data_IF_777850626167
#
_entry.id   IF_777850626167
#
_cell.length_a   1.000
_cell.length_b   1.000
_cell.length_c   1.000
_cell.angle_alpha   90.00
_cell.angle_beta   90.00
_cell.angle_gamma   90.00
#
_symmetry.space_group_name_H-M   'P 1'
#
loop_
_entity.id
_entity.type
_entity.pdbx_description
1 polymer ?
#
# COMPACT_ATOMS: atom_id res chain seq x y z
N UNK A 1 4.77 0.20 32.98
CA UNK A 1 3.96 -0.01 31.62
C UNK A 1 2.73 0.97 31.36
N UNK A 2 3.43 1.62 29.90
CA UNK A 2 2.30 2.41 29.40
C UNK A 2 1.33 1.49 28.58
N UNK A 3 -0.01 2.25 28.74
CA UNK A 3 -1.56 2.00 28.76
C UNK A 3 -1.69 2.30 27.29
N UNK A 4 -2.84 1.73 26.80
CA UNK A 4 -3.04 2.01 25.41
C UNK A 4 -3.55 3.17 25.28
N UNK A 5 -4.04 3.93 26.49
CA UNK A 5 -4.58 5.54 26.27
C UNK A 5 -3.16 6.69 26.41
N UNK A 6 -2.18 6.12 27.13
CA UNK A 6 -0.93 6.97 26.93
C UNK A 6 0.00 6.83 25.24
N UNK A 7 -0.54 5.99 25.04
CA UNK A 7 -0.16 5.51 23.37
C UNK A 7 -0.88 6.36 22.23
N UNK A 8 -1.97 6.27 22.54
CA UNK A 8 -3.16 7.61 21.71
C UNK A 8 -2.34 8.64 22.29
N UNK A 9 -2.07 9.10 23.49
CA UNK A 9 -1.78 10.73 23.92
C UNK A 9 -0.37 11.34 22.90
N UNK A 10 0.33 10.34 23.20
CA UNK A 10 1.87 10.05 22.56
C UNK A 10 1.63 10.22 21.01
N UNK A 11 0.95 9.55 20.20
CA UNK A 11 0.90 9.26 18.98
C UNK A 11 0.28 10.98 18.43
N UNK A 12 -0.88 11.20 19.37
CA UNK A 12 -1.40 12.96 18.91
C UNK A 12 -0.05 14.01 18.73
N UNK A 13 0.42 13.84 20.21
CA UNK A 13 1.69 14.71 19.71
C UNK A 13 2.57 14.70 18.92
N UNK A 14 2.96 13.57 18.69
CA UNK A 14 4.17 12.79 17.56
C UNK A 14 3.79 12.94 16.08
N UNK A 15 2.86 12.27 15.77
CA UNK A 15 2.47 12.15 13.88
C UNK A 15 2.04 13.65 13.48
N UNK A 16 1.73 15.14 14.00
CA UNK A 16 2.25 16.14 13.51
C UNK A 16 3.37 16.84 13.00
N UNK A 17 3.87 16.41 13.61
CA UNK A 17 5.65 16.65 13.56
C UNK A 17 6.36 15.64 12.43
N UNK A 18 5.98 14.84 12.10
CA UNK A 18 5.80 13.80 10.69
C UNK A 18 5.04 13.62 9.70
N UNK A 19 4.20 14.96 9.69
CA UNK A 19 3.35 15.44 8.41
C UNK A 19 2.16 14.67 8.58
N UNK A 20 1.62 13.84 9.87
CA UNK A 20 0.86 12.76 9.74
C UNK A 20 -0.74 13.32 10.45
N UNK A 21 -1.74 12.79 10.23
CA UNK A 21 -2.76 13.17 10.99
C UNK A 21 -3.48 11.84 12.07
N UNK A 22 -3.34 12.01 13.31
CA UNK A 22 -4.11 11.59 14.48
C UNK A 22 -5.14 11.26 14.02
N UNK A 23 -6.06 11.76 12.91
CA UNK A 23 -7.60 11.50 12.39
C UNK A 23 -7.38 9.72 11.79
N UNK A 24 -6.44 9.67 10.68
CA UNK A 24 -6.34 8.54 9.88
C UNK A 24 -5.90 7.82 10.78
N UNK A 25 -5.17 7.66 11.84
CA UNK A 25 -5.08 6.53 12.92
C UNK A 25 -5.64 6.47 13.65
N UNK A 26 -7.04 6.67 14.06
CA UNK A 26 -7.92 6.37 14.57
C UNK A 26 -8.00 4.78 14.91
N UNK A 27 -8.19 4.48 13.40
CA UNK A 27 -8.60 2.66 13.52
C UNK A 27 -7.47 1.85 13.43
N UNK A 28 -6.36 2.57 13.24
CA UNK A 28 -4.80 1.84 13.00
C UNK A 28 -3.83 1.77 14.11
N UNK A 29 -4.12 2.47 14.86
CA UNK A 29 -2.98 3.02 16.17
C UNK A 29 -2.11 1.85 16.85
N UNK A 30 -3.67 1.16 17.36
CA UNK A 30 -2.87 0.11 17.71
C UNK A 30 -2.08 -0.87 17.31
N UNK A 31 -1.72 -0.89 16.15
CA UNK A 31 -0.83 -1.27 15.61
C UNK A 31 0.50 -1.07 15.64
N UNK A 32 0.78 0.59 15.57
CA UNK A 32 1.58 1.67 15.60
C UNK A 32 2.29 1.81 17.74
N UNK A 33 1.44 1.31 18.27
CA UNK A 33 1.27 1.29 19.73
C UNK A 33 2.38 -0.12 19.80
N UNK A 34 1.50 -1.34 19.16
CA UNK A 34 2.40 -2.26 19.42
C UNK A 34 3.50 -2.31 18.86
N UNK A 35 3.71 -1.74 17.94
CA UNK A 35 5.45 -1.55 17.20
C UNK A 35 5.98 -1.06 17.97
N UNK A 36 5.67 0.07 18.46
CA UNK A 36 6.35 1.27 19.56
C UNK A 36 6.76 0.42 20.63
N UNK A 37 5.67 -0.26 21.69
CA UNK A 37 6.30 -1.07 22.09
C UNK A 37 7.11 -2.19 22.39
N UNK A 38 7.75 -2.35 21.13
CA UNK A 38 9.19 -3.57 21.02
C UNK A 38 10.17 -2.26 20.72
N UNK A 39 9.78 -1.37 20.20
CA UNK A 39 10.88 -0.05 20.13
C UNK A 39 11.24 0.28 21.65
N UNK A 40 10.56 0.18 22.36
CA UNK A 40 10.64 0.80 23.89
C UNK A 40 11.51 -0.32 24.24
N UNK A 41 11.33 -1.86 23.95
CA UNK A 41 12.25 -2.87 24.74
C UNK A 41 13.48 -2.94 24.37
N UNK A 42 13.73 -2.84 23.02
CA UNK A 42 14.88 -2.74 22.42
C UNK A 42 16.15 -1.35 22.54
N UNK A 43 15.25 -0.19 23.37
CA UNK A 43 16.13 0.51 23.52
C UNK A 43 16.15 1.02 24.91
N UNK A 44 15.00 0.02 25.80
CA UNK A 44 15.59 -0.44 27.26
C UNK A 44 14.71 0.60 28.04
N UNK A 45 14.03 1.32 27.39
CA UNK A 45 12.78 2.26 28.22
C UNK A 45 11.70 1.54 28.26
N UNK A 46 11.41 2.74 29.78
CA UNK A 46 10.27 2.13 30.43
C UNK A 46 8.72 2.80 29.97
N UNK A 47 9.15 4.09 29.50
CA UNK A 47 8.02 4.63 29.33
C UNK A 47 8.19 5.40 28.08
N UNK A 48 7.22 6.33 27.67
CA UNK A 48 6.59 7.02 26.30
C UNK A 48 7.41 8.39 26.47
N UNK A 49 7.53 8.84 27.94
CA UNK A 49 7.96 9.88 28.20
C UNK A 49 9.70 9.73 28.29
N UNK A 50 10.16 8.61 28.19
CA UNK A 50 12.02 8.54 28.49
C UNK A 50 11.96 8.42 26.72
N UNK A 51 10.83 8.13 25.79
CA UNK A 51 10.98 8.02 24.23
C UNK A 51 11.17 9.43 23.61
N UNK A 52 9.97 9.94 24.32
CA UNK A 52 10.17 11.59 23.49
C UNK A 52 11.39 12.37 24.01
N UNK A 53 12.11 11.95 24.92
CA UNK A 53 13.57 12.65 25.30
C UNK A 53 14.10 11.81 24.90
N UNK A 54 14.30 11.01 23.85
CA UNK A 54 14.98 10.34 23.27
C UNK A 54 14.82 10.87 21.94
N UNK A 55 13.55 11.15 21.38
CA UNK A 55 14.06 11.70 20.47
C UNK A 55 14.26 13.01 20.16
N UNK A 56 14.31 14.10 21.27
CA UNK A 56 14.24 15.15 21.34
C UNK A 56 16.30 15.40 21.09
N UNK A 57 16.86 14.37 22.12
CA UNK A 57 18.02 13.98 21.75
C UNK A 57 18.67 13.70 20.67
N UNK A 58 18.13 12.90 19.35
CA UNK A 58 18.69 11.70 18.61
C UNK A 58 17.44 11.91 18.01
N UNK A 59 17.71 12.59 16.79
CA UNK A 59 17.04 12.88 15.50
C UNK A 59 16.55 11.60 14.53
N UNK A 60 17.32 10.89 14.57
CA UNK A 60 17.60 9.42 14.06
C UNK A 60 16.24 8.82 14.59
N UNK A 61 15.60 8.65 15.65
CA UNK A 61 14.54 8.10 16.48
C UNK A 61 13.04 8.80 15.87
N UNK A 62 13.51 10.14 14.98
CA UNK A 62 12.04 10.58 14.44
C UNK A 62 11.93 9.62 13.39
N UNK A 63 12.55 9.35 12.10
CA UNK A 63 12.89 8.30 11.44
C UNK A 63 12.45 6.79 11.45
N UNK A 64 12.67 6.16 12.83
CA UNK A 64 11.94 5.28 12.77
C UNK A 64 10.68 5.04 13.43
N UNK A 65 10.32 6.22 14.07
CA UNK A 65 9.22 6.44 14.42
C UNK A 65 7.96 6.59 13.50
N UNK A 66 8.60 7.15 12.27
CA UNK A 66 7.75 7.63 10.82
C UNK A 66 7.65 5.94 10.60
N UNK A 67 8.87 5.37 10.44
CA UNK A 67 8.62 3.90 9.69
C UNK A 67 7.96 3.03 10.64
N UNK A 68 7.93 2.96 12.43
CA UNK A 68 6.37 2.61 12.63
C UNK A 68 5.35 3.16 11.97
N UNK A 69 4.84 4.14 11.82
CA UNK A 69 3.74 4.63 11.57
C UNK A 69 3.32 4.16 10.01
N UNK A 70 4.20 3.33 9.60
CA UNK A 70 3.52 2.95 7.86
C UNK A 70 2.46 2.14 8.49
N UNK A 71 1.71 1.51 7.47
CA UNK A 71 0.27 0.72 7.29
C UNK A 71 1.04 -0.13 6.36
N UNK A 72 1.42 -1.23 6.80
CA UNK A 72 1.99 -2.26 6.12
C UNK A 72 1.42 -3.62 5.54
N UNK A 73 -0.29 -3.96 6.10
CA UNK A 73 -1.02 -4.62 5.86
C UNK A 73 -1.72 -4.46 5.00
N UNK A 74 -1.56 -5.14 3.27
CA UNK A 74 -2.87 -4.95 2.81
C UNK A 74 -3.61 -7.37 2.06
N UNK A 75 -4.78 -7.05 0.97
CA UNK A 75 -5.12 -8.32 1.07
C UNK A 75 -5.36 -7.95 0.01
N UNK A 76 -5.36 -9.27 -1.05
CA UNK A 76 -5.87 -9.57 -2.21
C UNK A 76 -7.95 -9.13 -2.02
N UNK A 77 -8.08 -8.47 -3.02
CA UNK A 77 -9.59 -8.15 -3.26
C UNK A 77 -10.51 -8.01 -2.28
N UNK A 78 -9.49 -6.80 -1.40
CA UNK A 78 -9.92 -6.11 -0.27
C UNK A 78 -11.08 -4.90 -0.88
N UNK A 79 -12.41 -5.31 -0.31
CA UNK A 79 -13.35 -3.83 -0.69
C UNK A 79 -13.67 -4.12 -2.04
N UNK A 80 -13.98 -5.99 -1.64
CA UNK A 80 -14.32 -6.21 -3.00
C UNK A 80 -15.45 -5.47 -4.01
N UNK A 81 -16.74 -4.61 -3.81
CA UNK A 81 -17.39 -3.52 -4.39
C UNK A 81 -16.94 -2.69 -5.25
N UNK A 82 -15.72 -2.22 -4.79
CA UNK A 82 -14.64 -1.53 -5.73
C UNK A 82 -14.29 -1.75 -6.86
N UNK A 83 -13.96 -3.02 -6.88
CA UNK A 83 -12.91 -4.15 -8.02
C UNK A 83 -13.82 -4.65 -8.94
N UNK A 84 -14.92 -4.96 -8.11
CA UNK A 84 -16.15 -5.48 -9.24
C UNK A 84 -16.91 -4.63 -9.98
N UNK A 85 -16.99 -2.97 -9.40
CA UNK A 85 -17.20 -1.73 -10.74
C UNK A 85 -16.16 -1.47 -11.55
N UNK A 86 -15.03 -1.57 -10.96
CA UNK A 86 -13.89 -1.76 -12.20
C UNK A 86 -13.77 -2.37 -12.91
N UNK A 87 -13.82 -3.91 -12.59
CA UNK A 87 -14.02 -4.83 -13.58
C UNK A 87 -14.74 -4.52 -14.80
N UNK A 88 -16.37 -4.64 -14.24
CA UNK A 88 -17.74 -4.39 -15.09
C UNK A 88 -17.35 -3.19 -16.22
N UNK A 89 -16.88 -1.72 -15.27
CA UNK A 89 -17.56 -0.96 -16.05
C UNK A 89 -16.05 0.30 -16.43
N UNK A 90 -15.12 0.35 -15.39
CA UNK A 90 -13.89 1.21 -15.65
C UNK A 90 -13.08 0.74 -16.68
N UNK A 91 -12.49 -0.60 -16.27
CA UNK A 91 -11.92 -1.18 -17.15
C UNK A 91 -11.66 -1.58 -18.63
N UNK A 92 -13.20 -1.74 -19.00
CA UNK A 92 -13.81 -2.11 -20.73
C UNK A 92 -13.49 -0.77 -21.22
N UNK A 93 -13.94 0.09 -20.55
CA UNK A 93 -13.85 1.84 -21.50
C UNK A 93 -12.16 2.13 -21.15
N UNK A 94 -11.50 1.75 -20.40
CA UNK A 94 -10.41 2.70 -20.02
C UNK A 94 -9.53 1.98 -21.80
N UNK A 95 -9.86 0.22 -21.90
CA UNK A 95 -9.26 -0.51 -22.79
C UNK A 95 -9.85 0.41 -24.42
N UNK A 96 -10.81 0.12 -24.50
CA UNK A 96 -11.23 1.17 -25.72
C UNK A 96 -10.24 2.71 -25.90
N UNK A 97 -10.51 3.40 -25.12
CA UNK A 97 -9.97 4.47 -25.32
C UNK A 97 -7.98 4.35 -25.69
N UNK A 98 -7.71 3.15 -24.67
CA UNK A 98 -6.48 3.00 -24.90
C UNK A 98 -6.02 2.28 -25.99
N UNK A 99 -6.70 1.88 -26.40
CA UNK A 99 -7.10 1.01 -28.25
C UNK A 99 -6.84 2.40 -29.03
N UNK A 100 -7.89 3.18 -29.33
CA UNK A 100 -7.95 4.22 -29.78
C UNK A 100 -6.60 4.71 -30.39
N UNK A 101 -5.81 5.20 -29.18
CA UNK A 101 -4.53 5.55 -28.81
C UNK A 101 -3.13 5.00 -29.20
N UNK A 102 -3.64 3.80 -29.92
CA UNK A 102 -2.09 2.54 -30.09
C UNK A 102 -1.62 2.38 -28.33
N UNK A 103 -1.40 2.95 -26.78
CA UNK A 103 -1.13 2.80 -26.21
C UNK A 103 -1.45 1.86 -24.69
N UNK A 104 -0.98 1.35 -23.94
CA UNK A 104 -1.48 0.61 -22.79
C UNK A 104 -2.18 1.52 -22.06
N UNK A 105 -3.31 0.71 -20.96
CA UNK A 105 -3.54 1.42 -19.71
C UNK A 105 -2.84 1.63 -18.69
N UNK A 106 -2.14 2.21 -18.29
CA UNK A 106 -1.17 2.48 -17.30
C UNK A 106 -2.11 3.28 -15.77
N UNK A 107 -1.79 2.10 -15.09
CA UNK A 107 -2.69 2.29 -13.27
C UNK A 107 -1.24 2.40 -12.36
N UNK A 108 -1.49 3.00 -11.22
CA UNK A 108 -0.48 3.12 -9.91
C UNK A 108 -1.61 3.11 -8.75
N UNK A 109 -0.99 2.60 -8.30
CA UNK A 109 -1.34 2.19 -6.21
C UNK A 109 -0.07 2.56 -5.46
N UNK A 110 -0.90 3.87 -4.95
CA UNK A 110 0.20 4.67 -4.22
C UNK A 110 -0.11 4.11 -2.61
N UNK A 111 1.09 3.82 -2.24
CA UNK A 111 1.08 3.22 -0.51
C UNK A 111 0.59 1.33 -0.84
N UNK A 112 1.21 0.90 -1.71
CA UNK A 112 0.94 -0.34 -2.38
C UNK A 112 1.37 -1.83 -1.39
N UNK A 113 1.66 -1.56 -0.38
CA UNK A 113 2.44 -2.38 0.72
C UNK A 113 2.71 -3.40 0.23
N UNK A 114 2.64 -4.56 0.12
CA UNK A 114 2.83 -6.02 -0.32
C UNK A 114 2.69 -6.11 -1.79
N UNK A 115 2.24 -4.92 -2.33
CA UNK A 115 1.94 -5.26 -3.71
C UNK A 115 0.53 -6.22 -4.15
N UNK A 116 -0.23 -6.47 -3.00
CA UNK A 116 -1.64 -6.77 -2.99
C UNK A 116 -2.52 -6.25 -3.89
N UNK A 117 -2.81 -5.19 -3.85
CA UNK A 117 -3.75 -4.43 -4.73
C UNK A 117 -3.26 -4.17 -5.99
N UNK A 118 -1.87 -4.31 -6.03
CA UNK A 118 -1.42 -3.77 -7.66
C UNK A 118 -1.70 -5.21 -8.55
N UNK A 119 -0.95 -5.94 -8.21
CA UNK A 119 -1.45 -7.81 -8.57
C UNK A 119 -2.94 -7.97 -8.39
N UNK A 120 -3.94 -7.04 -7.75
CA UNK A 120 -5.52 -7.79 -7.57
C UNK A 120 -5.96 -6.87 -9.00
N UNK A 121 -5.23 -5.55 -9.53
CA UNK A 121 -6.05 -4.91 -10.43
C UNK A 121 -5.50 -5.57 -11.60
N UNK A 122 -3.88 -6.56 -11.59
CA UNK A 122 -3.54 -6.86 -12.70
C UNK A 122 -3.95 -8.82 -12.95
N UNK A 123 -4.44 -9.16 -11.95
CA UNK A 123 -5.01 -10.42 -12.11
C UNK A 123 -6.50 -10.30 -12.44
N UNK A 124 -7.22 -9.30 -12.01
CA UNK A 124 -8.81 -8.93 -12.54
C UNK A 124 -8.69 -8.63 -14.23
N UNK A 125 -7.66 -7.56 -14.27
CA UNK A 125 -7.76 -7.36 -15.83
C UNK A 125 -7.32 -8.71 -16.72
N UNK A 126 -6.51 -9.34 -16.34
CA UNK A 126 -6.21 -10.53 -17.18
C UNK A 126 -7.46 -11.52 -16.95
N UNK A 127 -8.00 -11.90 -15.78
CA UNK A 127 -8.77 -12.67 -16.27
C UNK A 127 -9.96 -12.44 -16.35
N UNK A 128 -10.67 -11.61 -15.68
CA UNK A 128 -11.84 -10.95 -16.22
C UNK A 128 -12.45 -10.36 -16.99
N UNK A 129 -11.45 -9.06 -17.15
CA UNK A 129 -11.62 -8.04 -18.52
C UNK A 129 -11.05 -8.24 -19.38
N UNK A 130 -9.66 -8.79 -20.07
CA UNK A 130 -8.86 -8.75 -21.09
C UNK A 130 -9.55 -9.49 -22.23
N UNK A 131 -10.28 -10.40 -21.83
CA UNK A 131 -11.07 -11.60 -22.96
C UNK A 131 -11.82 -11.56 -23.65
N UNK A 132 -12.51 -10.19 -22.70
CA UNK A 132 -13.58 -9.67 -23.66
C UNK A 132 -13.42 -8.32 -24.07
N UNK A 133 -11.99 -7.77 -23.99
CA UNK A 133 -11.87 -6.20 -24.30
C UNK A 133 -11.24 -6.12 -25.82
N UNK A 134 -10.97 -5.31 -25.77
CA UNK A 134 -9.84 -4.99 -27.08
C UNK A 134 -8.28 -5.09 -26.56
N UNK A 135 -7.57 -5.49 -27.50
CA UNK A 135 -6.25 -6.02 -26.91
C UNK A 135 -5.12 -5.03 -27.00
N UNK A 136 -5.28 -4.50 -25.60
CA UNK A 136 -4.02 -3.45 -25.24
C UNK A 136 -3.69 -4.61 -23.86
N UNK A 137 -2.69 -3.50 -23.69
CA UNK A 137 -2.10 -3.76 -22.23
C UNK A 137 -2.43 -3.32 -20.84
N UNK A 138 -2.02 -3.91 -20.13
CA UNK A 138 -1.89 -3.20 -18.49
C UNK A 138 -0.87 -3.17 -18.11
N UNK A 139 -0.71 -1.95 -17.27
CA UNK A 139 0.79 -2.00 -17.05
C UNK A 139 0.16 -1.17 -15.59
N UNK A 140 1.11 -1.79 -14.10
CA UNK A 140 0.29 -0.96 -12.96
C UNK A 140 2.22 -0.69 -12.47
N UNK A 141 2.47 0.55 -11.80
CA UNK A 141 2.99 0.73 -10.91
C UNK A 141 2.51 0.96 -9.67
N UNK A 142 2.77 -0.05 -8.56
CA UNK A 142 3.12 -0.08 -6.97
C UNK A 142 3.66 1.04 -6.87
N UNK A 143 3.70 1.86 -5.78
CA UNK A 143 4.72 3.09 -5.02
C UNK A 143 4.27 2.71 -3.21
N UNK A 144 5.51 2.93 -2.81
CA UNK A 144 5.70 2.90 -1.14
C UNK A 144 6.70 3.28 -0.24
N UNK A 145 6.16 3.76 0.41
CA UNK A 145 8.11 4.25 1.17
C UNK A 145 8.70 3.07 2.05
N UNK A 146 8.03 2.42 2.14
CA UNK A 146 8.55 1.25 2.99
C UNK A 146 8.98 0.53 2.16
N UNK A 147 10.65 0.27 2.08
CA UNK A 147 11.15 -1.03 1.57
C UNK A 147 11.36 -2.47 1.97
N UNK A 148 10.91 -2.39 3.18
CA UNK A 148 10.64 -3.95 3.45
C UNK A 148 9.13 -4.75 3.01
N UNK A 149 8.18 -3.82 2.80
CA UNK A 149 7.03 -4.21 2.20
C UNK A 149 6.96 -4.64 0.75
N UNK A 150 8.10 -3.10 -0.21
CA UNK A 150 7.86 -3.58 -1.40
C UNK A 150 9.31 -4.57 -1.94
N UNK A 151 10.20 -5.08 -0.97
CA UNK A 151 10.50 -6.13 -1.12
C UNK A 151 9.85 -7.54 -0.86
N UNK A 152 8.61 -7.25 -0.28
CA UNK A 152 7.62 -8.42 -0.41
C UNK A 152 6.83 -8.67 -1.47
N UNK A 153 6.45 -7.40 -1.97
CA UNK A 153 5.81 -7.00 -3.35
C UNK A 153 6.48 -7.42 -4.54
N UNK A 154 7.84 -7.47 -4.86
CA UNK A 154 8.89 -8.20 -5.78
C UNK A 154 8.96 -9.43 -5.37
N UNK A 155 9.15 -9.97 -4.41
CA UNK A 155 8.72 -11.89 -3.66
C UNK A 155 7.95 -12.20 -4.64
N UNK A 156 6.58 -11.53 -4.22
CA UNK A 156 5.51 -11.69 -5.11
C UNK A 156 4.98 -12.98 -4.46
N UNK A 157 5.17 -13.30 -3.08
CA UNK A 157 4.57 -14.84 -1.76
C UNK A 157 4.03 -13.99 -1.01
N UNK A 158 2.62 -15.03 -1.17
CA UNK A 158 2.14 -14.35 0.40
C UNK A 158 1.10 -15.47 1.28
N UNK A 159 0.65 -14.95 2.24
CA UNK A 159 0.81 -16.20 3.38
C UNK A 159 -0.83 -16.44 2.82
N UNK A 160 -1.46 -17.55 2.91
CA UNK A 160 -3.39 -17.43 2.90
C UNK A 160 -3.82 -16.62 3.66
N UNK A 161 -3.92 -15.75 4.40
CA UNK A 161 -4.70 -14.87 5.44
C UNK A 161 -4.76 -13.48 4.53
N UNK A 162 -3.80 -13.74 3.47
CA UNK A 162 -3.69 -12.33 2.13
C UNK A 162 -4.88 -12.61 1.40
N UNK A 163 -4.89 -13.95 0.70
CA UNK A 163 -5.90 -14.43 -0.38
C UNK A 163 -7.17 -14.84 0.22
N UNK A 164 -7.95 -14.95 1.02
CA UNK A 164 -8.94 -15.04 1.98
C UNK A 164 -10.18 -14.02 0.82
N UNK A 165 -9.67 -13.11 0.69
CA UNK A 165 -11.22 -12.23 0.45
C UNK A 165 -10.83 -12.24 -1.39
N UNK A 166 -10.31 -13.20 -2.04
CA UNK A 166 -9.88 -13.42 -3.45
C UNK A 166 -10.71 -14.18 -3.70
N UNK A 167 -11.19 -14.51 -5.13
CA UNK A 167 -11.82 -15.19 -5.52
C UNK A 167 -11.11 -16.94 -5.99
N UNK A 168 -11.96 -18.02 -5.86
CA UNK A 168 -11.25 -19.63 -5.77
C UNK A 168 -10.02 -18.65 -7.54
N UNK A 169 -11.27 -19.44 -7.95
CA UNK A 169 -10.61 -19.11 -9.60
C UNK A 169 -9.53 -18.36 -10.18
N UNK A 170 -9.40 -17.07 -9.29
CA UNK A 170 -8.02 -16.04 -9.32
C UNK A 170 -6.78 -16.87 -8.31
N UNK A 171 -6.95 -17.48 -7.52
CA UNK A 171 -6.08 -18.47 -6.61
C UNK A 171 -5.33 -19.31 -7.24
N UNK A 172 -6.43 -19.93 -8.08
CA UNK A 172 -6.18 -20.81 -8.81
C UNK A 172 -5.06 -20.99 -10.23
N UNK A 173 -5.50 -19.78 -10.96
CA UNK A 173 -4.99 -19.57 -12.02
C UNK A 173 -3.27 -18.64 -12.02
N UNK A 174 -3.81 -17.96 -10.86
CA UNK A 174 -2.59 -16.66 -10.60
C UNK A 174 -1.92 -17.24 -9.67
N UNK A 175 -1.26 -18.34 -8.65
CA UNK A 175 -0.69 -18.14 -7.78
C UNK A 175 -0.59 -20.16 -7.78
N UNK A 176 1.07 -20.05 -7.17
CA UNK A 176 1.46 -21.38 -7.11
C UNK A 176 1.75 -21.52 -5.84
N UNK A 177 1.42 -22.40 -5.16
CA UNK A 177 1.47 -22.67 -3.76
C UNK A 177 3.20 -23.28 -3.27
N UNK A 178 3.49 -23.01 -2.43
CA UNK A 178 5.37 -23.14 -2.39
C UNK A 178 5.24 -23.13 -1.12
N UNK A 179 5.04 -24.34 -0.35
CA UNK A 179 4.92 -24.65 0.97
C UNK A 179 3.80 -24.04 1.94
N UNK A 180 3.75 -22.94 2.47
CA UNK A 180 2.59 -22.31 3.22
C UNK A 180 2.38 -21.14 2.51
N UNK A 181 3.50 -20.37 1.52
CA UNK A 181 2.83 -19.32 0.99
C UNK A 181 2.37 -19.57 -0.43
N UNK A 182 1.51 -18.73 -1.40
CA UNK A 182 1.23 -18.86 -2.42
C UNK A 182 1.89 -17.82 -3.19
N UNK A 183 2.66 -17.96 -4.50
CA UNK A 183 3.49 -17.19 -5.29
C UNK A 183 2.80 -17.00 -6.50
N UNK A 184 2.68 -15.28 -6.72
CA UNK A 184 2.06 -15.39 -8.17
C UNK A 184 3.04 -15.48 -9.17
N UNK A 185 2.32 -16.40 -10.09
CA UNK A 185 3.01 -17.09 -11.30
C UNK A 185 3.46 -15.78 -12.11
N UNK A 186 4.25 -15.75 -13.02
CA UNK A 186 5.08 -14.87 -13.66
C UNK A 186 4.03 -14.17 -14.87
N UNK A 187 3.25 -14.79 -15.36
CA UNK A 187 1.99 -13.91 -16.61
C UNK A 187 1.57 -13.00 -16.14
N UNK A 188 1.60 -12.92 -14.58
CA UNK A 188 0.77 -11.99 -13.67
C UNK A 188 1.40 -11.26 -13.32
N UNK A 189 2.83 -11.04 -12.84
CA UNK A 189 3.72 -9.79 -12.92
C UNK A 189 4.40 -9.01 -14.29
N UNK A 190 4.07 -9.27 -14.90
CA UNK A 190 4.91 -9.01 -16.24
C UNK A 190 3.61 -7.41 -16.16
N UNK A 191 4.02 -6.43 -16.36
CA UNK A 191 3.57 -5.14 -16.31
C UNK A 191 3.26 -4.60 -14.97
N UNK A 192 3.77 -5.48 -13.99
CA UNK A 192 3.28 -5.07 -12.23
C UNK A 192 5.20 -4.20 -12.23
N UNK A 193 5.35 -3.04 -11.99
CA UNK A 193 6.50 -2.74 -11.51
C UNK A 193 6.14 -2.32 -9.69
N UNK A 194 7.22 -2.00 -9.38
CA UNK A 194 7.68 -1.49 -7.66
C UNK A 194 8.27 -0.60 -7.56
N UNK A 195 8.16 0.49 -7.19
CA UNK A 195 9.24 1.65 -6.91
C UNK A 195 9.36 2.19 -5.73
N UNK A 196 10.25 2.45 -4.67
CA UNK A 196 10.07 3.18 -3.44
C UNK A 196 9.94 4.87 -3.80
N UNK A 197 8.47 5.18 -3.26
CA UNK A 197 8.07 6.57 -3.17
C UNK A 197 7.76 7.06 -2.33
N UNK A 198 7.45 8.20 -1.28
CA UNK A 198 6.62 8.38 -0.41
C UNK A 198 5.79 9.54 -1.28
N UNK A 199 4.46 9.43 -1.00
CA UNK A 199 3.68 10.12 -1.91
C UNK A 199 3.21 11.37 -1.67
N UNK A 200 4.14 11.80 -0.18
CA UNK A 200 4.44 13.27 0.76
C UNK A 200 5.45 14.16 -0.43
N UNK A 201 6.78 13.53 -0.78
CA UNK A 201 7.67 14.04 -1.37
C UNK A 201 7.70 13.58 -2.92
N UNK A 202 7.35 12.84 -3.74
CA UNK A 202 7.69 12.32 -4.53
C UNK A 202 6.74 11.59 -5.19
N UNK A 203 6.25 11.84 -6.73
CA UNK A 203 5.27 11.49 -7.67
C UNK A 203 5.73 10.00 -8.79
N UNK A 204 5.33 9.45 -8.76
CA UNK A 204 5.88 8.28 -10.30
C UNK A 204 5.76 9.01 -11.14
N UNK A 205 6.50 9.23 -12.38
CA UNK A 205 6.88 9.79 -13.62
C UNK A 205 5.52 9.03 -14.35
N UNK A 206 4.62 10.39 -15.52
CA UNK A 206 3.78 10.08 -16.87
C UNK A 206 2.59 10.46 -16.02
N UNK A 207 1.66 9.97 -16.74
CA UNK A 207 0.30 10.16 -17.52
C UNK A 207 -0.77 8.57 -16.67
N UNK A 208 -1.63 8.33 -15.84
CA UNK A 208 -1.99 7.24 -15.17
C UNK A 208 -3.29 7.69 -15.26
N UNK A 209 -3.84 6.81 -16.52
CA UNK A 209 -5.33 6.49 -16.17
C UNK A 209 -6.41 5.90 -15.28
N UNK A 210 -5.83 5.23 -14.54
CA UNK A 210 -6.10 4.87 -13.32
C UNK A 210 -5.28 5.58 -12.07
N UNK A 211 -5.67 5.84 -11.02
CA UNK A 211 -4.85 5.51 -9.74
C UNK A 211 -5.60 4.99 -8.14
N UNK A 212 -5.43 4.35 -7.68
CA UNK A 212 -5.24 3.72 -6.49
C UNK A 212 -4.66 4.50 -5.14
N UNK A 213 -5.47 5.25 -4.36
CA UNK A 213 -5.09 5.65 -3.06
C UNK A 213 -5.63 6.04 -2.34
N UNK A 214 -5.72 4.11 -1.57
CA UNK A 214 -6.79 3.74 -0.96
C UNK A 214 -6.38 3.36 0.47
N UNK A 215 -6.59 3.99 1.56
CA UNK A 215 -6.11 3.44 2.73
C UNK A 215 -4.97 4.37 3.73
N UNK A 216 -4.14 5.02 2.64
CA UNK A 216 -3.11 6.17 3.05
C UNK A 216 -3.36 7.25 3.08
N UNK A 217 -4.37 7.87 2.48
CA UNK A 217 -4.64 9.59 1.86
C UNK A 217 -5.17 10.19 3.59
N UNK A 218 -6.08 9.65 4.50
CA UNK A 218 -6.78 9.78 5.11
C UNK A 218 -5.04 10.10 6.86
N UNK A 219 -4.16 9.54 6.22
CA UNK A 219 -2.61 9.45 7.18
C UNK A 219 -2.17 10.61 7.29
N UNK A 220 -2.36 11.47 6.21
CA UNK A 220 -1.28 13.12 5.71
C UNK A 220 -1.89 13.95 5.91
N UNK A 221 -1.49 15.45 6.53
CA UNK A 221 -1.86 16.84 6.62
C UNK A 221 -1.28 17.14 5.34
N UNK A 222 -2.66 17.77 4.90
CA UNK A 222 -3.22 19.06 3.62
C UNK A 222 -1.83 19.29 3.82
N UNK A 223 -1.27 19.69 2.66
CA UNK A 223 -0.81 20.85 1.76
C UNK A 223 -0.69 20.14 0.24
N UNK A 224 -1.63 20.62 -0.26
CA UNK A 224 -1.38 20.82 -1.90
C UNK A 224 -0.35 20.85 -2.20
N UNK A 225 0.78 20.47 -2.77
CA UNK A 225 1.73 20.91 -4.11
C UNK A 225 1.02 22.04 -4.59
N UNK A 226 1.26 23.08 -4.69
CA UNK A 226 0.83 24.15 -5.69
C UNK A 226 1.77 23.81 -6.71
N UNK A 227 0.77 23.29 -7.38
CA UNK A 227 1.74 22.71 -9.09
C UNK A 227 1.78 24.15 -9.37
N UNK A 228 3.21 24.00 -10.06
CA UNK A 228 3.73 25.43 -10.20
C UNK A 228 3.18 25.68 -11.88
N UNK A 229 3.28 26.80 -12.67
CA UNK A 229 2.23 26.75 -13.82
C UNK A 229 2.77 25.99 -15.14
#
# INVERSE_FOLDING_TARGET
MTGEADCAAFLQWALPQLRLRWAGFRRVHHQVCKRLRWRLRELTLETLDHYRHRLETDPHEWTVLDDLCHVTISRFYRDRQVFDVLGRLILPELAERAFMHARPIRGWCAGCASGEEAFTLKILWDLDVRPGAKPVKLEVIGTDADDAVLRRALNGCFSFGSLKDAPVHWVDAAFERRQQLYCIRPAYREGVAFERHDIRSELPAGIFDLVFCRNIVFLFRGRAAAYGP
#
